data_IF_308063231179
#
_entry.id   IF_308063231179
#
_cell.length_a   1.000
_cell.length_b   1.000
_cell.length_c   1.000
_cell.angle_alpha   90.00
_cell.angle_beta   90.00
_cell.angle_gamma   90.00
#
_symmetry.space_group_name_H-M   'P 1'
#
loop_
_entity.id
_entity.type
_entity.pdbx_description
1 polymer ?
#
# COMPACT_ATOMS: atom_id res chain seq x y z
N UNK A 1 18.92 -27.55 35.70
CA UNK A 1 20.01 -26.91 34.76
C UNK A 1 20.35 -27.56 33.46
N UNK A 2 19.73 -27.55 32.87
CA UNK A 2 20.68 -27.97 31.23
C UNK A 2 19.80 -27.09 30.12
N UNK A 3 20.60 -26.70 29.28
CA UNK A 3 19.69 -25.64 28.25
C UNK A 3 19.11 -26.44 27.05
N UNK A 4 17.70 -25.87 26.97
CA UNK A 4 17.34 -26.14 25.51
C UNK A 4 17.40 -24.69 24.85
N UNK A 5 18.38 -25.13 24.09
CA UNK A 5 18.96 -23.66 22.61
C UNK A 5 17.70 -23.58 21.69
N UNK A 6 17.06 -22.37 21.71
CA UNK A 6 16.37 -21.52 20.64
C UNK A 6 17.37 -21.72 19.29
N UNK A 7 17.36 -22.40 18.24
CA UNK A 7 18.06 -22.72 16.98
C UNK A 7 18.66 -21.24 16.45
N UNK A 8 19.15 -20.45 16.34
CA UNK A 8 19.60 -19.83 15.26
C UNK A 8 20.09 -20.49 14.67
N UNK A 9 20.06 -19.93 13.20
CA UNK A 9 20.38 -20.33 12.13
C UNK A 9 21.19 -19.63 11.44
N UNK A 10 21.94 -20.45 10.33
CA UNK A 10 23.21 -20.59 10.04
C UNK A 10 23.52 -19.07 9.70
N UNK A 11 23.29 -17.83 9.54
CA UNK A 11 23.62 -16.92 9.64
C UNK A 11 23.25 -15.30 10.75
N UNK A 12 22.71 -16.10 12.15
CA UNK A 12 22.48 -15.39 12.89
C UNK A 12 21.33 -14.01 12.66
N UNK A 13 20.89 -14.10 11.68
CA UNK A 13 19.15 -13.40 11.71
C UNK A 13 18.02 -14.10 12.06
N UNK A 14 17.18 -13.60 13.49
CA UNK A 14 15.92 -14.07 13.25
C UNK A 14 15.14 -13.62 12.41
N UNK A 15 14.33 -13.99 11.52
CA UNK A 15 13.40 -13.24 10.12
C UNK A 15 12.47 -12.28 10.53
N UNK A 16 13.30 -11.05 10.04
CA UNK A 16 12.22 -10.25 11.07
C UNK A 16 11.57 -9.25 9.46
N UNK A 17 10.41 -9.83 9.02
CA UNK A 17 9.54 -9.40 7.70
C UNK A 17 8.94 -8.31 8.41
N UNK A 18 8.60 -8.30 9.44
CA UNK A 18 7.35 -7.21 9.65
C UNK A 18 7.64 -6.37 11.20
N UNK A 19 9.33 -6.18 11.50
CA UNK A 19 9.73 -5.35 12.45
C UNK A 19 9.40 -4.08 12.06
N UNK A 20 8.60 -2.94 12.29
CA UNK A 20 8.17 -1.53 11.90
C UNK A 20 9.58 -0.88 11.47
N UNK A 21 10.77 -1.01 12.40
CA UNK A 21 12.13 -0.36 11.88
C UNK A 21 13.18 -1.66 11.21
N UNK A 22 13.06 -1.89 9.89
CA UNK A 22 13.83 -2.64 8.75
C UNK A 22 15.37 -1.94 9.23
N UNK A 23 16.05 -2.44 9.88
CA UNK A 23 17.36 -1.90 9.71
C UNK A 23 17.52 -1.51 8.13
N UNK A 24 17.89 -0.48 7.99
CA UNK A 24 18.58 -0.84 6.42
C UNK A 24 20.15 -1.25 6.16
N UNK A 25 20.57 -1.53 7.04
CA UNK A 25 21.76 -2.24 7.18
C UNK A 25 21.77 -3.91 6.39
N UNK A 26 20.82 -3.86 6.75
CA UNK A 26 19.75 -5.70 6.14
C UNK A 26 19.84 -5.39 5.20
N UNK A 27 19.62 -4.25 4.33
CA UNK A 27 18.61 -3.85 2.92
C UNK A 27 19.89 -4.51 2.08
N UNK A 28 19.34 -5.33 0.89
CA UNK A 28 20.41 -5.49 -0.30
C UNK A 28 21.19 -4.48 -0.70
N UNK A 29 22.09 -4.68 -0.85
CA UNK A 29 23.31 -3.80 -1.65
C UNK A 29 23.49 -3.82 -3.46
N UNK A 30 22.61 -2.67 -4.27
CA UNK A 30 22.93 -2.43 -5.40
C UNK A 30 21.91 -2.10 -6.39
N UNK A 31 21.52 -2.58 -7.41
CA UNK A 31 20.51 -2.27 -8.25
C UNK A 31 19.07 -2.82 -7.91
N UNK A 32 17.99 -2.69 -7.86
CA UNK A 32 16.88 -3.80 -7.30
C UNK A 32 16.83 -4.46 -8.73
N UNK A 33 17.09 -4.50 -9.83
CA UNK A 33 16.80 -5.76 -10.56
C UNK A 33 17.68 -6.97 -9.76
N UNK A 34 19.04 -6.61 -9.36
CA UNK A 34 19.70 -7.70 -9.33
C UNK A 34 19.20 -8.07 -7.81
N UNK A 35 18.69 -6.86 -6.69
CA UNK A 35 18.53 -7.43 -5.65
C UNK A 35 17.01 -7.94 -5.54
N UNK A 36 16.25 -8.02 -6.40
CA UNK A 36 15.18 -8.64 -7.00
C UNK A 36 15.30 -10.23 -6.91
N UNK A 37 16.01 -10.54 -7.72
CA UNK A 37 16.09 -11.98 -8.35
C UNK A 37 17.06 -12.68 -7.35
N UNK A 38 17.80 -11.93 -6.52
CA UNK A 38 18.59 -12.57 -5.08
C UNK A 38 17.33 -12.72 -3.89
N UNK A 39 16.56 -11.92 -3.63
CA UNK A 39 15.59 -12.16 -2.88
C UNK A 39 14.33 -13.59 -3.70
N UNK A 40 14.12 -13.21 -4.36
CA UNK A 40 13.45 -14.46 -5.14
C UNK A 40 14.17 -15.77 -5.10
N UNK A 41 14.95 -15.78 -5.75
CA UNK A 41 16.48 -17.02 -5.09
C UNK A 41 16.11 -17.23 -3.89
N UNK A 42 16.44 -16.53 -3.13
CA UNK A 42 16.64 -17.07 -1.40
C UNK A 42 15.15 -17.48 -0.96
N UNK A 43 14.62 -17.08 -1.07
CA UNK A 43 13.22 -16.76 0.04
C UNK A 43 11.64 -17.37 -0.69
N UNK A 44 11.99 -17.20 -2.27
CA UNK A 44 10.48 -17.99 -3.27
C UNK A 44 10.44 -19.15 -3.56
N UNK A 45 9.10 -19.89 -3.29
CA UNK A 45 9.07 -20.76 -4.37
C UNK A 45 8.38 -20.05 -6.20
N UNK A 46 9.14 -20.82 -6.60
CA UNK A 46 8.93 -20.60 -8.09
C UNK A 46 7.65 -21.35 -8.45
N UNK A 47 6.56 -20.78 -8.95
CA UNK A 47 5.13 -21.32 -9.38
C UNK A 47 5.17 -21.84 -10.87
N UNK A 48 5.05 -22.71 -11.85
CA UNK A 48 4.91 -22.57 -13.49
C UNK A 48 3.67 -22.51 -13.53
N UNK A 49 3.77 -21.02 -14.45
CA UNK A 49 2.35 -21.22 -15.26
C UNK A 49 2.48 -21.40 -16.87
N UNK A 50 1.86 -22.53 -16.85
CA UNK A 50 1.94 -22.97 -18.43
C UNK A 50 0.57 -22.30 -19.18
N UNK A 51 0.41 -21.29 -18.86
CA UNK A 51 -0.64 -20.41 -20.20
C UNK A 51 -0.63 -19.12 -19.93
N UNK A 52 0.26 -18.96 -19.57
CA UNK A 52 0.22 -17.46 -19.04
C UNK A 52 1.45 -16.92 -19.50
N UNK A 53 1.81 -16.43 -20.77
CA UNK A 53 3.09 -16.32 -21.31
C UNK A 53 3.38 -14.73 -21.05
N UNK A 54 5.21 -14.42 -20.86
CA UNK A 54 5.77 -13.13 -20.49
C UNK A 54 5.14 -13.20 -19.12
N UNK A 55 4.79 -13.96 -18.19
CA UNK A 55 4.79 -13.68 -17.18
C UNK A 55 5.51 -15.04 -16.51
N UNK A 56 6.08 -14.84 -15.19
CA UNK A 56 6.66 -15.41 -14.36
C UNK A 56 6.61 -14.74 -12.69
N UNK A 57 6.22 -16.35 -12.02
CA UNK A 57 5.55 -16.13 -10.70
C UNK A 57 6.38 -16.81 -9.86
N UNK A 58 5.98 -16.17 -8.53
CA UNK A 58 6.60 -16.84 -7.06
C UNK A 58 5.97 -16.99 -6.18
N UNK A 59 5.87 -17.06 -5.12
CA UNK A 59 5.19 -17.08 -3.80
C UNK A 59 6.76 -16.98 -2.67
N UNK A 60 6.43 -16.12 -1.67
CA UNK A 60 7.27 -15.64 -0.46
C UNK A 60 6.30 -16.04 0.48
N UNK A 61 6.66 -16.57 1.09
CA UNK A 61 5.63 -16.97 3.14
C UNK A 61 6.57 -16.05 4.05
N UNK A 62 5.85 -14.89 4.09
CA UNK A 62 6.18 -14.19 5.24
C UNK A 62 5.38 -14.21 6.45
N UNK A 63 6.26 -14.39 7.37
CA UNK A 63 6.23 -14.58 8.45
C UNK A 63 6.20 -13.98 9.64
N UNK A 64 5.34 -13.27 11.04
CA UNK A 64 5.43 -12.54 11.66
C UNK A 64 6.26 -13.15 13.11
N UNK A 65 6.72 -12.16 14.00
CA UNK A 65 6.67 -13.02 15.32
C UNK A 65 6.15 -14.07 15.63
N UNK A 66 4.95 -13.42 15.68
CA UNK A 66 3.58 -14.10 16.44
C UNK A 66 3.37 -15.75 15.67
N UNK A 67 4.05 -15.87 15.13
CA UNK A 67 3.51 -17.32 13.86
C UNK A 67 2.08 -17.15 12.88
N UNK A 68 1.95 -15.73 12.27
CA UNK A 68 1.14 -15.08 11.56
C UNK A 68 1.65 -15.25 10.54
N UNK A 69 1.23 -16.28 9.33
CA UNK A 69 1.77 -16.08 7.96
C UNK A 69 1.06 -15.67 7.02
N UNK A 70 1.70 -15.04 6.15
CA UNK A 70 1.08 -14.07 4.80
C UNK A 70 1.69 -14.75 3.50
N UNK A 71 0.67 -15.17 2.13
CA UNK A 71 1.69 -15.41 0.84
C UNK A 71 1.74 -13.66 0.44
N UNK A 72 2.94 -13.40 -0.09
CA UNK A 72 3.43 -12.64 -0.75
C UNK A 72 3.30 -13.45 -2.18
N UNK A 73 2.77 -12.85 -3.30
CA UNK A 73 2.68 -12.84 -4.64
C UNK A 73 3.74 -12.18 -5.24
N UNK A 74 5.06 -12.95 -5.96
CA UNK A 74 5.24 -11.91 -6.84
C UNK A 74 5.28 -12.69 -8.26
N UNK A 75 5.08 -11.78 -9.26
CA UNK A 75 4.95 -11.57 -9.98
C UNK A 75 6.15 -11.09 -11.57
N UNK A 76 6.91 -11.64 -12.38
CA UNK A 76 7.67 -11.00 -13.05
C UNK A 76 7.00 -10.51 -14.77
N UNK A 77 6.44 -9.03 -14.80
CA UNK A 77 5.88 -9.10 -16.37
C UNK A 77 7.05 -8.30 -17.01
N UNK A 78 7.17 -9.16 -18.55
CA UNK A 78 8.09 -8.94 -19.23
C UNK A 78 6.83 -7.83 -20.56
N UNK A 79 7.97 -6.57 -20.50
CA UNK A 79 6.51 -5.58 -20.98
C UNK A 79 7.17 -5.26 -22.25
N UNK A 80 6.09 -5.94 -23.38
CA UNK A 80 6.72 -6.11 -25.00
C UNK A 80 7.81 -4.72 -25.36
N UNK A 81 8.37 -4.46 -25.93
CA UNK A 81 9.06 -3.30 -26.64
C UNK A 81 8.66 -3.22 -28.01
N UNK A 82 7.31 -2.52 -28.41
CA UNK A 82 6.77 -2.24 -29.62
C UNK A 82 8.45 -1.15 -30.13
N UNK A 83 8.39 -1.00 -31.23
CA UNK A 83 9.61 -0.13 -31.84
C UNK A 83 8.58 1.06 -32.06
N UNK A 84 7.00 0.93 -32.25
CA UNK A 84 6.85 2.36 -32.48
C UNK A 84 5.91 2.76 -31.46
N UNK A 85 5.46 2.20 -30.43
CA UNK A 85 4.69 2.23 -29.51
C UNK A 85 5.88 1.94 -27.95
N UNK A 86 6.77 2.43 -27.39
CA UNK A 86 7.10 2.39 -26.16
C UNK A 86 6.11 2.13 -24.87
N UNK A 87 5.98 1.12 -24.60
CA UNK A 87 4.98 1.23 -23.54
C UNK A 87 5.10 1.99 -22.45
N UNK A 88 4.40 2.57 -22.44
CA UNK A 88 4.89 4.02 -20.76
C UNK A 88 3.97 3.57 -19.63
N UNK A 89 4.15 3.78 -18.25
CA UNK A 89 4.00 3.22 -17.76
C UNK A 89 2.80 4.64 -16.73
N UNK A 90 1.67 4.55 -16.83
CA UNK A 90 0.93 5.96 -16.78
C UNK A 90 1.04 6.45 -15.36
N UNK A 91 1.64 5.85 -14.55
CA UNK A 91 2.01 6.46 -12.79
C UNK A 91 3.41 7.11 -13.09
N UNK A 92 4.16 6.48 -13.59
CA UNK A 92 5.73 6.82 -14.07
C UNK A 92 5.07 8.74 -14.60
N UNK A 93 3.96 8.21 -15.74
CA UNK A 93 3.88 9.50 -16.58
C UNK A 93 3.73 10.31 -15.77
N UNK A 94 2.14 10.08 -14.61
CA UNK A 94 1.67 11.30 -13.74
C UNK A 94 2.86 11.06 -12.88
N UNK A 95 3.82 11.03 -12.69
CA UNK A 95 4.49 11.35 -11.39
C UNK A 95 5.61 12.30 -11.95
N UNK A 96 6.31 12.37 -13.59
CA UNK A 96 7.37 12.95 -14.23
C UNK A 96 8.52 11.80 -14.32
N UNK A 97 8.41 10.56 -13.84
CA UNK A 97 9.41 10.00 -14.41
C UNK A 97 9.52 8.79 -15.35
N UNK A 98 8.86 9.50 -16.31
CA UNK A 98 9.16 9.23 -17.51
C UNK A 98 10.63 9.30 -18.24
N UNK A 99 11.08 10.26 -17.96
CA UNK A 99 12.54 9.99 -18.14
C UNK A 99 13.41 8.89 -18.38
N UNK A 100 13.32 7.75 -17.84
CA UNK A 100 14.02 6.92 -17.84
C UNK A 100 13.21 5.72 -18.85
N UNK A 101 13.48 5.35 -19.80
CA UNK A 101 12.47 4.26 -20.67
C UNK A 101 12.21 3.49 -19.91
N UNK A 102 10.91 3.07 -19.95
CA UNK A 102 10.67 1.87 -18.96
C UNK A 102 11.00 0.83 -19.22
N UNK A 103 11.33 0.41 -18.17
CA UNK A 103 12.36 -1.21 -17.79
C UNK A 103 11.35 -2.12 -18.72
N UNK A 104 11.92 -2.87 -19.62
CA UNK A 104 11.13 -4.09 -20.00
C UNK A 104 10.72 -5.13 -19.17
N UNK A 105 10.86 -5.43 -17.99
CA UNK A 105 10.37 -5.41 -16.61
C UNK A 105 9.96 -5.10 -15.85
N UNK A 106 8.51 -5.48 -15.32
CA UNK A 106 8.25 -5.30 -14.56
C UNK A 106 7.77 -5.82 -13.20
N UNK A 107 8.09 -6.11 -11.85
CA UNK A 107 7.53 -6.80 -10.59
C UNK A 107 6.47 -6.63 -10.32
N UNK A 108 5.41 -7.44 -9.75
CA UNK A 108 4.07 -7.16 -8.74
C UNK A 108 4.36 -7.92 -7.65
N UNK A 109 3.70 -7.20 -6.50
CA UNK A 109 4.12 -7.72 -5.20
C UNK A 109 2.36 -7.95 -4.54
N UNK A 110 2.19 -8.70 -4.70
CA UNK A 110 0.41 -9.17 -4.44
C UNK A 110 0.71 -9.68 -3.08
N UNK A 111 -0.24 -9.23 -2.06
CA UNK A 111 -1.14 -9.81 -0.83
C UNK A 111 -2.56 -10.09 -2.08
N UNK A 112 -2.77 -11.54 -1.79
CA UNK A 112 -3.79 -11.67 -2.21
C UNK A 112 -5.24 -11.80 -1.51
N UNK A 113 -6.35 -10.97 -2.16
CA UNK A 113 -7.35 -11.12 -1.41
C UNK A 113 -8.07 -12.51 -1.09
N UNK A 114 -9.46 -12.27 -0.99
CA UNK A 114 -10.19 -13.83 -1.13
C UNK A 114 -10.18 -14.34 -2.48
N UNK A 115 -9.51 -15.67 -2.75
CA UNK A 115 -9.63 -16.13 -4.00
C UNK A 115 -10.81 -16.63 -4.13
N UNK A 116 -11.32 -16.18 -5.90
CA UNK A 116 -12.64 -16.03 -6.32
C UNK A 116 -12.01 -16.97 -8.40
N UNK A 117 -12.03 -18.44 -7.81
CA UNK A 117 -11.41 -18.98 -8.70
C UNK A 117 -12.41 -18.66 -10.32
N UNK A 118 -13.90 -18.23 -10.35
CA UNK A 118 -15.03 -17.54 -11.17
C UNK A 118 -13.96 -16.67 -11.86
N UNK A 119 -13.24 -15.29 -11.14
CA UNK A 119 -12.80 -13.96 -11.47
C UNK A 119 -11.72 -14.77 -12.81
N UNK A 120 -11.85 -14.17 -13.95
CA UNK A 120 -10.21 -14.58 -14.86
C UNK A 120 -9.48 -13.87 -14.58
N UNK A 121 -9.57 -12.49 -13.78
CA UNK A 121 -8.17 -11.53 -13.34
C UNK A 121 -7.64 -11.94 -12.38
N UNK A 122 -8.10 -12.82 -11.38
CA UNK A 122 -7.89 -13.11 -10.11
C UNK A 122 -6.48 -14.32 -10.38
N UNK A 123 -5.26 -14.19 -10.96
CA UNK A 123 -4.07 -15.00 -10.87
C UNK A 123 -3.63 -15.58 -9.20
N UNK A 124 -3.88 -14.54 -8.75
CA UNK A 124 -3.25 -15.24 -7.47
C UNK A 124 -4.24 -16.05 -6.64
N UNK A 125 -5.73 -16.56 -7.03
CA UNK A 125 -6.16 -17.29 -6.89
C UNK A 125 -5.78 -18.54 -7.50
N UNK A 126 -5.46 -18.75 -8.82
CA UNK A 126 -4.63 -20.21 -9.54
C UNK A 126 -3.30 -20.47 -9.11
N UNK A 127 -2.53 -19.18 -8.86
CA UNK A 127 -1.25 -19.73 -7.81
C UNK A 127 -1.44 -20.27 -6.44
N UNK A 128 -2.31 -19.98 -6.11
CA UNK A 128 -2.74 -20.52 -4.12
C UNK A 128 -3.43 -22.19 -5.01
N UNK A 129 -4.96 -22.11 -5.75
CA UNK A 129 -5.15 -23.61 -6.08
C UNK A 129 -4.04 -24.32 -6.85
N UNK A 130 -2.88 -24.03 -7.49
CA UNK A 130 -1.97 -25.17 -7.96
C UNK A 130 -0.75 -25.11 -6.90
N UNK A 131 -0.82 -24.48 -5.58
CA UNK A 131 -0.05 -24.72 -4.61
C UNK A 131 -0.76 -25.62 -3.79
N UNK A 132 -1.70 -25.56 -4.10
CA UNK A 132 -2.61 -26.75 -3.16
C UNK A 132 -2.68 -28.31 -3.74
N UNK A 133 -1.96 -28.22 -4.76
CA UNK A 133 -1.68 -29.56 -5.57
C UNK A 133 -3.21 -29.82 -6.40
N UNK A 134 -4.41 -28.09 -6.59
CA UNK A 134 -5.14 -28.56 -7.58
C UNK A 134 -4.40 -28.71 -9.21
N UNK A 135 -5.31 -29.70 -10.01
CA UNK A 135 -5.15 -29.65 -11.74
C UNK A 135 -5.22 -28.44 -11.94
N UNK A 136 -5.14 -27.67 -12.90
CA UNK A 136 -5.39 -26.58 -13.73
C UNK A 136 -6.32 -26.68 -14.72
N UNK A 137 -6.78 -27.81 -15.17
CA UNK A 137 -7.71 -28.13 -16.19
C UNK A 137 -8.78 -28.00 -15.67
N UNK A 138 -8.97 -27.99 -14.03
CA UNK A 138 -10.61 -27.53 -13.35
C UNK A 138 -11.16 -25.80 -13.30
N UNK A 139 -10.25 -25.16 -13.72
CA UNK A 139 -10.26 -23.82 -13.72
C UNK A 139 -10.63 -23.51 -15.32
N UNK A 140 -11.73 -22.31 -15.22
CA UNK A 140 -11.37 -21.25 -16.71
C UNK A 140 -10.27 -20.52 -16.86
N UNK A 141 -9.52 -20.79 -17.75
CA UNK A 141 -8.39 -20.47 -18.33
C UNK A 141 -8.50 -18.92 -17.91
N UNK A 142 -7.35 -18.07 -16.81
CA UNK A 142 -7.10 -16.51 -17.14
C UNK A 142 -6.96 -16.65 -18.72
N UNK A 143 -7.58 -15.98 -19.42
CA UNK A 143 -6.96 -15.42 -20.77
C UNK A 143 -5.90 -14.55 -20.73
N UNK A 144 -4.63 -14.41 -20.20
CA UNK A 144 -4.24 -13.25 -19.50
C UNK A 144 -4.62 -12.24 -21.10
N UNK A 145 -5.54 -11.10 -21.06
CA UNK A 145 -6.09 -10.28 -21.60
C UNK A 145 -4.49 -9.68 -22.25
N UNK A 146 -4.23 -10.14 -22.87
CA UNK A 146 -2.80 -8.95 -23.70
C UNK A 146 -3.38 -8.15 -23.51
N UNK A 147 -3.10 -6.72 -22.67
CA UNK A 147 -3.71 -5.64 -23.02
C UNK A 147 -3.06 -5.29 -25.19
N UNK A 148 -4.02 -5.49 -25.87
CA UNK A 148 -4.54 -5.32 -27.38
C UNK A 148 -4.24 -3.81 -27.76
N UNK A 149 -3.50 -2.77 -28.03
CA UNK A 149 -3.44 -1.73 -28.05
C UNK A 149 -4.71 -0.79 -28.87
N UNK A 150 -5.41 -1.71 -29.51
CA UNK A 150 -6.89 -1.09 -29.98
C UNK A 150 -7.93 -1.57 -28.67
N UNK A 151 -7.40 -2.20 -27.75
CA UNK A 151 -8.66 -2.02 -26.43
C UNK A 151 -9.16 -0.83 -26.24
N UNK A 152 -10.75 -0.88 -26.49
CA UNK A 152 -10.90 0.36 -25.73
C UNK A 152 -11.16 0.80 -24.83
N UNK A 153 -11.55 2.22 -24.23
CA UNK A 153 -11.30 2.16 -22.63
C UNK A 153 -12.17 0.90 -22.07
N UNK A 154 -13.20 0.13 -22.56
CA UNK A 154 -14.22 -0.66 -21.60
C UNK A 154 -13.69 -1.93 -22.08
N UNK A 155 -12.63 -1.80 -22.43
CA UNK A 155 -11.63 -3.10 -22.64
C UNK A 155 -11.86 -4.12 -21.47
N UNK A 156 -11.66 -5.47 -21.36
CA UNK A 156 -11.71 -6.69 -20.46
C UNK A 156 -10.35 -5.87 -19.75
N UNK A 157 -9.86 -5.82 -18.04
CA UNK A 157 -8.87 -5.11 -17.46
C UNK A 157 -7.46 -6.55 -17.15
N UNK A 158 -6.32 -6.15 -17.59
CA UNK A 158 -5.21 -7.08 -17.47
C UNK A 158 -5.34 -7.91 -16.64
N UNK A 159 -4.88 -8.99 -16.39
CA UNK A 159 -4.70 -10.21 -15.57
C UNK A 159 -4.03 -9.79 -13.92
N UNK A 160 -3.71 -8.24 -13.73
CA UNK A 160 -3.18 -7.86 -12.86
C UNK A 160 -4.26 -6.43 -11.84
N UNK A 161 -5.02 -6.30 -12.96
CA UNK A 161 -6.01 -5.17 -12.53
C UNK A 161 -7.48 -5.76 -11.25
N UNK A 162 -7.42 -7.08 -11.04
CA UNK A 162 -8.52 -7.09 -9.78
C UNK A 162 -8.22 -6.14 -8.79
N UNK A 163 -9.36 -6.06 -8.39
CA UNK A 163 -9.85 -4.76 -7.42
C UNK A 163 -9.88 -6.05 -5.87
N UNK A 164 -9.72 -6.77 -5.94
CA UNK A 164 -9.75 -7.85 -5.26
C UNK A 164 -8.38 -7.84 -4.47
N UNK A 165 -7.40 -7.67 -4.71
CA UNK A 165 -6.35 -7.97 -4.19
C UNK A 165 -5.90 -6.88 -2.53
N UNK A 166 -5.67 -7.53 -1.54
CA UNK A 166 -5.22 -6.74 -0.33
C UNK A 166 -3.95 -6.04 -0.50
N UNK A 167 -3.55 -6.31 -1.41
CA UNK A 167 -2.47 -5.36 -1.52
C UNK A 167 -1.63 -5.38 -3.07
N UNK A 168 -1.16 -4.18 -3.38
CA UNK A 168 -0.67 -4.66 -4.81
C UNK A 168 0.31 -3.60 -5.36
N UNK A 169 1.35 -3.69 -5.29
CA UNK A 169 2.60 -2.79 -5.47
C UNK A 169 3.23 -3.45 -6.72
N UNK A 170 4.17 -2.12 -7.56
CA UNK A 170 4.62 -2.14 -9.06
C UNK A 170 6.33 -1.82 -8.66
N UNK A 171 7.26 -2.59 -8.96
CA UNK A 171 8.36 -1.73 -9.11
C UNK A 171 8.87 -2.29 -9.97
N UNK A 172 9.77 -0.88 -11.31
CA UNK A 172 10.07 -1.71 -12.31
C UNK A 172 11.92 -1.60 -12.30
N UNK A 173 12.27 -2.11 -13.00
CA UNK A 173 13.66 -2.84 -12.69
C UNK A 173 14.54 -1.84 -12.45
N UNK A 174 14.37 -0.81 -12.98
CA UNK A 174 15.13 0.23 -12.57
C UNK A 174 15.37 0.71 -11.19
N UNK A 175 14.02 0.23 -10.61
CA UNK A 175 14.46 0.90 -8.94
C UNK A 175 12.47 1.53 -8.71
N UNK A 176 12.15 2.51 -9.70
CA UNK A 176 11.13 3.39 -9.72
C UNK A 176 9.94 2.35 -9.46
N UNK A 177 8.63 2.44 -8.32
CA UNK A 177 7.90 2.15 -8.58
C UNK A 177 6.41 2.75 -8.04
N UNK A 178 5.25 1.80 -7.50
CA UNK A 178 3.71 2.25 -7.38
C UNK A 178 2.86 1.51 -6.68
N UNK A 179 2.62 2.08 -5.51
CA UNK A 179 1.53 1.45 -4.69
C UNK A 179 0.67 1.58 -5.52
N UNK A 180 0.11 0.54 -6.09
CA UNK A 180 -1.56 0.62 -6.89
C UNK A 180 -2.51 0.40 -5.75
N UNK A 181 -2.87 -0.33 -4.65
CA UNK A 181 -3.71 -0.82 -4.17
C UNK A 181 -3.61 -1.13 -2.70
N UNK A 182 -3.91 -1.31 -2.00
CA UNK A 182 -4.42 -1.41 -0.81
C UNK A 182 -5.65 -1.43 0.22
N UNK A 183 -5.76 -2.83 0.06
CA UNK A 183 -7.59 -3.22 0.55
C UNK A 183 -7.04 -4.02 2.13
N UNK A 184 -7.28 -3.27 3.26
CA UNK A 184 -7.37 -3.72 4.60
C UNK A 184 -8.91 -4.43 4.70
N UNK A 185 -9.21 -6.32 4.59
CA UNK A 185 -10.33 -6.61 4.77
C UNK A 185 -9.99 -7.28 5.73
N UNK A 186 -11.21 -7.15 6.99
CA UNK A 186 -11.39 -7.88 8.03
C UNK A 186 -12.26 -9.30 7.56
N UNK A 187 -11.24 -10.37 7.70
CA UNK A 187 -11.95 -11.68 7.58
C UNK A 187 -12.53 -12.26 8.96
N UNK A 188 -13.17 -13.20 8.83
CA UNK A 188 -13.90 -13.95 9.99
C UNK A 188 -12.46 -14.44 10.82
N UNK A 189 -11.50 -14.99 9.70
CA UNK A 189 -10.34 -15.72 10.44
C UNK A 189 -9.07 -14.62 10.66
N UNK A 190 -8.91 -14.30 11.90
CA UNK A 190 -7.98 -13.73 12.29
C UNK A 190 -6.43 -13.71 11.77
N UNK A 191 -6.16 -14.67 11.05
CA UNK A 191 -4.41 -15.14 10.50
C UNK A 191 -4.61 -14.93 9.28
N UNK A 192 -5.81 -14.35 8.49
CA UNK A 192 -6.06 -14.35 7.10
C UNK A 192 -6.17 -12.22 7.23
N UNK A 193 -6.36 -12.06 8.24
CA UNK A 193 -7.12 -10.85 8.45
C UNK A 193 -5.81 -9.64 8.98
N UNK A 194 -5.89 -8.50 7.88
CA UNK A 194 -4.52 -7.68 7.92
C UNK A 194 -5.04 -6.39 8.17
N UNK A 195 -4.63 -5.95 8.72
CA UNK A 195 -4.68 -4.43 8.84
C UNK A 195 -4.44 -3.33 7.79
N UNK A 196 -4.75 -2.53 7.70
CA UNK A 196 -4.04 -1.79 6.61
C UNK A 196 -2.40 -0.83 7.22
N UNK A 197 -1.73 -0.80 8.30
CA UNK A 197 -0.73 -0.66 8.96
C UNK A 197 0.11 -2.06 8.59
N UNK A 198 -0.34 -3.24 9.13
CA UNK A 198 0.62 -4.48 8.35
C UNK A 198 0.80 -4.26 6.96
N UNK A 199 -0.38 -4.28 5.89
CA UNK A 199 -0.18 -4.30 4.73
C UNK A 199 1.07 -3.28 3.97
N UNK A 200 1.04 -1.99 4.96
CA UNK A 200 2.15 -0.73 4.41
C UNK A 200 3.41 -0.81 5.10
N UNK A 201 3.44 -1.73 6.30
CA UNK A 201 4.74 -2.73 7.02
C UNK A 201 5.29 -3.45 6.04
N UNK A 202 4.58 -4.06 5.62
CA UNK A 202 5.07 -5.20 4.40
C UNK A 202 5.63 -4.54 3.44
N UNK A 203 4.59 -3.53 2.58
CA UNK A 203 4.82 -2.73 1.38
C UNK A 203 6.42 -2.20 1.61
N UNK A 204 6.50 -1.21 2.41
CA UNK A 204 7.40 -0.48 2.86
C UNK A 204 8.73 -1.09 3.21
N UNK A 205 8.69 -2.00 4.17
CA UNK A 205 9.87 -3.01 4.20
C UNK A 205 10.38 -3.73 3.24
N UNK A 206 9.30 -3.99 2.12
CA UNK A 206 9.96 -4.76 0.77
C UNK A 206 10.20 -3.58 -0.02
N UNK A 207 10.41 -2.86 0.26
CA UNK A 207 10.52 -1.06 -0.76
C UNK A 207 12.27 -0.90 -0.23
N UNK A 208 11.91 -1.02 1.10
CA UNK A 208 13.61 -0.75 1.66
C UNK A 208 14.80 -1.58 1.75
N UNK A 209 14.12 -3.29 1.83
CA UNK A 209 14.82 -4.36 1.59
C UNK A 209 15.44 -4.42 0.08
N UNK A 210 14.59 -4.25 -0.62
CA UNK A 210 15.36 -4.12 -2.05
C UNK A 210 15.66 -3.19 -2.81
N UNK A 211 16.19 -2.21 -2.00
CA UNK A 211 16.32 -0.84 -2.18
C UNK A 211 15.35 -0.15 -3.69
N UNK A 212 14.55 -0.07 -2.87
CA UNK A 212 13.67 0.88 -4.27
C UNK A 212 13.76 2.17 -4.25
N UNK A 213 14.32 2.64 -5.47
CA UNK A 213 14.63 4.53 -5.42
C UNK A 213 13.83 5.40 -5.00
N UNK A 214 12.44 5.09 -5.64
CA UNK A 214 11.46 5.85 -5.54
C UNK A 214 10.00 5.18 -5.75
N UNK A 215 9.26 5.76 -4.91
CA UNK A 215 7.71 4.60 -4.83
C UNK A 215 6.52 5.82 -4.42
N UNK A 216 5.41 5.89 -5.48
CA UNK A 216 4.62 6.69 -5.33
C UNK A 216 3.58 5.88 -4.90
N UNK A 217 2.32 6.57 -4.15
CA UNK A 217 0.99 6.22 -3.92
C UNK A 217 -0.35 6.50 -4.74
N UNK A 218 -0.81 5.49 -5.90
CA UNK A 218 -2.36 5.97 -5.89
C UNK A 218 -3.34 5.14 -4.69
N UNK A 219 -3.47 6.62 -4.17
CA UNK A 219 -4.68 6.45 -3.30
C UNK A 219 -6.49 6.19 -3.63
N UNK A 220 -6.36 4.77 -3.84
CA UNK A 220 -7.69 4.15 -4.57
C UNK A 220 -8.74 3.82 -3.23
N UNK A 221 -8.63 4.43 -2.34
CA UNK A 221 -9.26 3.82 -1.17
C UNK A 221 -10.57 4.39 -1.06
N UNK A 222 -11.65 3.56 -0.79
CA UNK A 222 -12.55 3.65 -0.51
C UNK A 222 -13.27 4.00 1.13
N UNK A 223 -11.97 3.74 1.71
CA UNK A 223 -12.13 4.45 3.10
C UNK A 223 -12.40 5.63 3.76
N UNK A 224 -13.50 6.08 4.47
CA UNK A 224 -13.76 7.35 4.34
C UNK A 224 -13.76 8.73 3.57
N UNK A 225 -13.62 8.17 1.95
CA UNK A 225 -13.78 9.12 1.03
C UNK A 225 -13.01 10.22 1.15
N UNK A 226 -12.81 11.12 0.25
CA UNK A 226 -12.12 12.25 0.15
C UNK A 226 -12.10 13.28 1.65
N UNK A 227 -13.17 13.01 2.72
CA UNK A 227 -13.07 13.54 3.64
C UNK A 227 -12.08 13.23 4.88
N UNK A 228 -11.77 11.81 4.84
CA UNK A 228 -10.84 11.04 5.52
C UNK A 228 -9.16 11.79 5.13
N UNK A 229 -8.97 11.93 4.20
CA UNK A 229 -8.17 12.42 3.08
C UNK A 229 -7.73 14.07 4.04
N UNK A 230 -8.44 14.54 3.76
CA UNK A 230 -8.70 15.66 4.13
C UNK A 230 -8.21 16.40 5.71
N UNK A 231 -9.50 15.13 6.35
CA UNK A 231 -9.12 15.26 7.96
C UNK A 231 -7.97 14.85 8.62
N UNK A 232 -7.28 14.27 8.19
CA UNK A 232 -6.08 13.33 8.08
C UNK A 232 -4.62 14.09 8.44
N UNK A 233 -4.43 14.98 7.24
CA UNK A 233 -3.65 16.23 7.73
C UNK A 233 -3.82 17.26 8.78
N UNK A 234 -5.16 17.42 9.14
CA UNK A 234 -5.91 18.40 10.27
C UNK A 234 -5.52 17.81 11.30
N UNK A 235 -5.43 16.57 11.22
CA UNK A 235 -5.36 15.71 12.45
C UNK A 235 -4.26 15.75 12.80
N UNK A 236 -3.12 15.07 12.08
CA UNK A 236 -1.77 14.94 12.23
C UNK A 236 -0.63 15.54 11.35
N UNK A 237 -1.13 16.19 10.40
CA UNK A 237 -0.09 17.46 9.96
C UNK A 237 0.42 16.74 9.23
N UNK A 238 -0.07 15.27 8.28
CA UNK A 238 0.18 14.06 7.17
C UNK A 238 -0.86 13.92 6.65
N UNK A 239 -0.93 13.37 5.59
CA UNK A 239 -1.96 11.85 5.25
C UNK A 239 -1.59 10.73 5.75
N UNK A 240 -2.24 9.86 5.68
CA UNK A 240 -2.44 8.58 6.22
C UNK A 240 -1.12 8.00 6.10
N UNK A 241 -0.92 7.97 4.66
CA UNK A 241 0.35 7.65 3.95
C UNK A 241 1.27 8.17 4.34
N UNK A 242 1.51 9.21 5.23
CA UNK A 242 2.74 10.50 5.32
C UNK A 242 3.29 9.95 6.62
N UNK A 243 2.98 8.51 7.15
CA UNK A 243 2.90 7.66 8.32
C UNK A 243 4.36 6.89 7.69
N UNK A 244 4.66 6.60 6.29
CA UNK A 244 5.40 6.09 6.10
C UNK A 244 6.47 6.89 5.06
N UNK A 245 6.07 7.83 5.54
CA UNK A 245 7.08 9.32 4.79
C UNK A 245 6.58 9.59 3.28
N UNK A 246 5.35 8.54 2.29
CA UNK A 246 4.71 9.12 1.78
C UNK A 246 4.02 10.65 1.74
N UNK A 247 4.98 11.66 0.91
CA UNK A 247 4.44 12.98 0.99
C UNK A 247 4.00 13.31 -0.40
N UNK A 248 3.80 14.84 -0.67
CA UNK A 248 3.43 15.41 -1.47
C UNK A 248 4.60 15.25 -2.41
N UNK A 249 3.98 14.41 -3.69
CA UNK A 249 4.73 14.21 -4.58
C UNK A 249 4.55 15.34 -5.93
N UNK A 250 4.15 14.63 -7.23
CA UNK A 250 3.48 16.08 -7.68
C UNK A 250 2.68 16.97 -7.88
N UNK A 251 2.68 17.86 -7.42
CA UNK A 251 1.53 18.90 -6.92
C UNK A 251 0.35 19.29 -8.54
N UNK A 252 -0.63 19.90 -7.69
CA UNK A 252 -1.87 20.10 -8.95
C UNK A 252 -0.76 21.64 -9.46
N UNK A 253 -1.41 22.26 -10.60
CA UNK A 253 -0.71 23.21 -10.89
C UNK A 253 -0.79 24.45 -10.01
N UNK A 254 0.41 25.16 -9.81
CA UNK A 254 0.83 26.11 -8.91
C UNK A 254 0.19 25.98 -7.85
N UNK A 255 0.44 24.84 -7.00
CA UNK A 255 0.72 24.66 -5.63
C UNK A 255 2.09 24.30 -5.20
N UNK A 256 3.09 24.84 -4.66
CA UNK A 256 4.19 24.25 -4.27
C UNK A 256 3.65 23.52 -2.42
N UNK A 257 4.99 22.34 -2.30
CA UNK A 257 5.00 21.97 -1.20
C UNK A 257 5.24 22.46 0.33
N UNK A 258 5.25 23.81 0.05
CA UNK A 258 5.81 24.90 1.36
C UNK A 258 4.07 25.61 1.41
N UNK A 259 3.60 26.01 0.02
CA UNK A 259 2.17 26.57 0.21
C UNK A 259 1.76 25.37 0.82
N UNK A 260 1.61 23.98 0.02
CA UNK A 260 0.35 22.85 0.85
C UNK A 260 0.46 22.58 2.57
N UNK A 261 2.07 22.50 3.17
CA UNK A 261 2.36 22.57 4.46
C UNK A 261 1.84 24.00 5.01
N UNK A 262 1.73 24.94 4.80
CA UNK A 262 1.68 26.43 5.33
C UNK A 262 0.25 25.96 5.31
N UNK A 263 -0.87 25.35 4.49
CA UNK A 263 -1.99 25.15 4.59
C UNK A 263 -2.28 24.65 5.32
N UNK A 264 -1.78 23.34 5.71
CA UNK A 264 -2.11 22.45 6.63
C UNK A 264 -1.85 23.25 7.99
N UNK A 265 -0.51 23.78 8.20
CA UNK A 265 -0.21 24.08 9.63
C UNK A 265 -1.39 25.44 10.01
N UNK A 266 -1.94 26.29 9.05
CA UNK A 266 -2.67 27.23 9.30
C UNK A 266 -4.24 27.31 9.72
N UNK A 267 -4.13 25.54 9.16
CA UNK A 267 -5.75 24.91 9.41
C UNK A 267 -6.04 24.41 10.81
N UNK A 268 -4.63 23.69 11.16
CA UNK A 268 -4.37 22.82 12.21
C UNK A 268 -4.53 23.62 13.46
N UNK A 269 -3.75 24.91 13.50
CA UNK A 269 -3.37 25.86 14.54
C UNK A 269 -4.56 26.92 14.61
N UNK A 270 -5.20 27.01 13.92
CA UNK A 270 -6.72 27.97 13.66
C UNK A 270 -7.63 27.38 15.19
N UNK A 271 -7.61 29.07 16.00
CA UNK A 271 -7.93 28.26 17.17
C UNK A 271 -9.32 28.56 17.25
N UNK A 272 -9.65 27.40 18.19
CA UNK A 272 -11.35 27.01 18.35
C UNK A 272 -12.33 28.25 18.33
N UNK A 273 -11.99 29.07 19.40
CA UNK A 273 -12.85 30.51 19.65
C UNK A 273 -13.25 31.49 18.30
N UNK A 274 -11.91 31.22 16.94
CA UNK A 274 -12.52 32.11 15.80
C UNK A 274 -13.51 31.37 14.98
N UNK A 275 -13.38 29.94 15.48
CA UNK A 275 -14.31 28.77 14.46
C UNK A 275 -15.37 29.26 15.33
N UNK A 276 -15.82 29.41 16.28
CA UNK A 276 -17.06 29.49 16.90
C UNK A 276 -17.41 30.69 16.56
N UNK A 277 -16.41 31.86 16.15
CA UNK A 277 -17.33 33.08 16.19
C UNK A 277 -17.67 32.60 14.27
N UNK A 278 -17.03 32.12 13.40
CA UNK A 278 -17.24 32.16 12.52
C UNK A 278 -18.73 31.21 11.87
N UNK A 279 -19.11 30.24 13.00
CA UNK A 279 -19.82 29.38 12.75
C UNK A 279 -21.09 30.11 13.54
N UNK A 280 -20.74 31.44 14.09
CA UNK A 280 -22.21 31.98 14.75
C UNK A 280 -22.92 32.76 14.42
N UNK A 281 -24.50 31.98 14.37
CA UNK A 281 -25.90 32.50 13.59
C UNK A 281 -25.79 32.06 11.76
N UNK A 282 -24.61 31.08 12.09
CA UNK A 282 -24.52 30.71 10.37
C UNK A 282 -24.86 29.21 10.81
N UNK A 283 -24.28 28.08 11.69
CA UNK A 283 -24.74 26.96 11.61
C UNK A 283 -24.42 26.35 13.40
N UNK A 284 -25.80 26.40 13.87
CA UNK A 284 -26.04 25.99 15.37
C UNK A 284 -25.68 24.46 15.36
N UNK A 285 -25.45 23.44 14.88
CA UNK A 285 -25.24 22.17 14.43
C UNK A 285 -23.57 22.04 14.59
N UNK A 286 -22.95 22.41 13.76
CA UNK A 286 -21.95 23.06 13.74
C UNK A 286 -21.28 23.37 14.99
N UNK A 287 -21.41 24.56 15.77
CA UNK A 287 -21.86 24.97 16.79
C UNK A 287 -21.47 23.60 17.96
N UNK A 288 -22.88 23.02 17.94
CA UNK A 288 -23.02 22.12 18.93
C UNK A 288 -21.56 21.40 19.16
N UNK A 289 -21.59 20.44 17.90
CA UNK A 289 -20.20 19.58 17.52
C UNK A 289 -19.27 20.13 18.11
N UNK A 290 -18.77 21.73 17.65
CA UNK A 290 -17.18 22.16 18.44
C UNK A 290 -17.65 21.97 20.02
N UNK A 291 -18.20 22.43 20.19
CA UNK A 291 -18.80 22.60 21.62
C UNK A 291 -18.80 21.30 22.55
N UNK A 292 -18.95 20.16 21.80
CA UNK A 292 -19.13 18.74 22.47
C UNK A 292 -17.76 18.48 22.61
N UNK A 293 -16.85 18.26 21.43
CA UNK A 293 -15.78 17.99 21.29
C UNK A 293 -14.75 18.35 22.30
N UNK A 294 -15.19 20.13 22.24
CA UNK A 294 -13.76 20.96 23.02
C UNK A 294 -14.34 20.26 24.60
N UNK A 295 -15.59 20.50 25.04
CA UNK A 295 -16.01 19.89 26.56
C UNK A 295 -15.18 19.24 27.01
N UNK A 296 -15.20 17.51 26.18
CA UNK A 296 -14.67 16.55 26.51
C UNK A 296 -13.35 16.80 26.26
N UNK A 297 -12.56 18.10 26.69
CA UNK A 297 -11.18 17.87 26.44
C UNK A 297 -10.91 19.36 27.71
N UNK A 298 -10.39 18.48 29.16
CA UNK A 298 -10.32 18.70 30.44
C UNK A 298 -8.86 20.43 30.17
N UNK A 299 -9.36 21.34 30.52
CA UNK A 299 -8.62 22.74 30.41
C UNK A 299 -7.21 22.35 31.43
N UNK A 300 -5.85 22.27 31.17
CA UNK A 300 -4.90 21.61 31.67
C UNK A 300 -4.34 20.43 31.94
N UNK A 301 -5.00 19.72 31.32
CA UNK A 301 -4.75 18.07 30.73
C UNK A 301 -4.08 17.73 29.90
N UNK A 302 -3.44 17.17 29.58
CA UNK A 302 -2.33 16.44 27.93
C UNK A 302 -3.21 16.35 27.15
N UNK A 303 -4.55 16.65 27.39
CA UNK A 303 -5.80 16.33 26.51
C UNK A 303 -6.34 17.41 25.73
N UNK A 304 -6.38 18.71 26.28
CA UNK A 304 -6.58 19.85 26.32
C UNK A 304 -7.21 20.42 24.49
N UNK A 305 -8.33 20.69 24.28
CA UNK A 305 -8.34 21.05 22.38
C UNK A 305 -8.64 22.60 22.53
N UNK A 306 -7.74 23.40 22.20
CA UNK A 306 -7.51 24.90 21.56
C UNK A 306 -8.00 25.16 19.85
N UNK A 307 -7.55 23.91 19.24
CA UNK A 307 -7.02 24.01 17.85
C UNK A 307 -8.37 23.41 17.12
N UNK A 308 -8.73 23.80 16.28
CA UNK A 308 -9.30 23.13 14.62
C UNK A 308 -8.53 21.68 14.83
N UNK A 309 -7.39 21.30 14.76
CA UNK A 309 -6.86 20.26 14.72
C UNK A 309 -6.80 18.97 15.78
N UNK A 310 -6.71 19.93 16.87
CA UNK A 310 -6.80 19.22 18.32
C UNK A 310 -8.20 18.48 18.41
N UNK A 311 -9.19 19.20 17.59
CA UNK A 311 -10.94 18.70 17.35
C UNK A 311 -10.94 17.81 16.84
N UNK A 312 -10.27 17.83 16.07
CA UNK A 312 -10.56 16.85 14.54
C UNK A 312 -9.59 15.15 14.95
N UNK A 313 -8.32 15.61 15.55
CA UNK A 313 -7.90 14.15 16.01
C UNK A 313 -8.02 13.98 17.30
N UNK A 314 -8.85 14.35 18.20
CA UNK A 314 -9.91 13.94 19.22
C UNK A 314 -11.11 13.26 18.26
N UNK A 315 -11.82 13.80 17.46
CA UNK A 315 -12.72 12.70 16.69
C UNK A 315 -12.38 11.71 15.97
N UNK A 316 -11.40 11.88 15.08
CA UNK A 316 -10.73 10.45 14.98
C UNK A 316 -10.19 9.38 15.76
N UNK A 317 -9.81 9.74 16.91
CA UNK A 317 -9.60 8.90 17.85
C UNK A 317 -10.85 8.45 18.30
N UNK A 318 -11.93 8.65 18.92
CA UNK A 318 -13.03 8.20 19.32
C UNK A 318 -13.65 7.29 18.44
N UNK A 319 -13.49 7.70 17.32
CA UNK A 319 -14.40 7.21 16.17
C UNK A 319 -13.33 5.82 15.43
N UNK A 320 -11.82 6.00 15.86
CA UNK A 320 -11.16 4.64 16.24
C UNK A 320 -12.05 3.66 17.28
N UNK A 321 -12.12 4.38 18.32
CA UNK A 321 -12.24 3.39 18.98
C UNK A 321 -13.83 2.76 19.59
N UNK A 322 -14.63 3.70 18.53
CA UNK A 322 -16.22 2.91 18.35
C UNK A 322 -16.52 2.16 16.86
N UNK A 323 -15.38 1.57 16.57
CA UNK A 323 -15.45 0.55 14.85
C UNK A 323 -14.54 -0.82 15.48
N UNK A 324 -14.09 -0.61 16.98
CA UNK A 324 -13.85 -1.62 17.20
C UNK A 324 -14.61 -2.24 18.23
#
# INVERSE_FOLDING_TARGET
>A
MASSGEGLGPLGVSVPWMSPQLNPATAYNGAFRDNVQEFLKTHAVKVTLRRVRKIAAWVVELKDTSGTAVNLHVYEESVAQDKERVPVCDCCRNMGWQNHPVCNRRYHFIVPGIPDLADPLQLPAIVEAKLSGMKVSDFKNPQPIAEREEDPFNSPAGVFDSKSHNLHGTLHANGFGHLQRMNARVTDDPKTSLSGQQLMTIWDSLCVLLAAREVSVEDVSNKGGMLLRTLHPMAHGSTWYGKWGYNFGRSPFNVSNEHYSECVETMRSLPLGDLFADFAGVDAGMQHILQQYARLSIPGSPGYVSTFGGVVKRMLKLLARAIE
#
